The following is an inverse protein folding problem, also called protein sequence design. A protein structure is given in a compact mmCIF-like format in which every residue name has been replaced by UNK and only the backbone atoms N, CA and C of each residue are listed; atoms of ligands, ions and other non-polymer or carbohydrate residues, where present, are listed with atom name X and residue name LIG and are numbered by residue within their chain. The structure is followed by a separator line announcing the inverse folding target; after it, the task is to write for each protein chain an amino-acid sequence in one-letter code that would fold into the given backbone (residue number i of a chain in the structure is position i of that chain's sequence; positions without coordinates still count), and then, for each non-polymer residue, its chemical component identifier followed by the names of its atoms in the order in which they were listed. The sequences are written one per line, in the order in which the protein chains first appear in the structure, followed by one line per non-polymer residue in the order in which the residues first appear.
data_IF_068304251208
#
_entry.id   IF_068304251208
#
_cell.length_a   1.000
_cell.length_b   1.000
_cell.length_c   1.000
_cell.angle_alpha   90.00
_cell.angle_beta   90.00
_cell.angle_gamma   90.00
#
_symmetry.space_group_name_H-M   'P 1'
#
loop_
_entity.id
_entity.type
_entity.pdbx_description
1 polymer ?
#
# COMPACT_ATOMS: atom_id res chain seq x y z
N UNK A 1 7.98 -3.71 19.95
CA UNK A 1 8.39 -3.82 18.31
C UNK A 1 7.66 -2.48 18.01
N UNK A 2 8.26 -1.59 18.05
CA UNK A 2 7.50 -0.23 16.87
C UNK A 2 7.23 -0.72 15.16
N UNK A 3 6.00 -0.86 15.04
CA UNK A 3 5.95 -0.86 13.70
C UNK A 3 6.71 0.38 13.17
N UNK A 4 7.14 0.12 12.22
CA UNK A 4 7.83 1.62 11.39
C UNK A 4 6.76 2.63 11.20
N UNK A 5 6.77 3.99 11.67
CA UNK A 5 5.81 4.92 11.51
C UNK A 5 6.06 5.02 9.74
N UNK A 6 4.62 4.43 9.43
CA UNK A 6 4.10 4.68 8.48
C UNK A 6 3.74 5.67 7.74
N UNK A 7 3.30 6.42 8.63
CA UNK A 7 2.75 8.20 8.57
C UNK A 7 4.50 8.39 8.43
N UNK A 8 4.00 9.48 6.83
CA UNK A 8 4.65 10.25 6.38
C UNK A 8 4.63 11.63 7.10
N UNK A 9 5.47 11.64 7.80
CA UNK A 9 6.42 12.62 8.31
C UNK A 9 6.04 14.29 7.92
N UNK A 10 6.03 15.18 8.73
CA UNK A 10 5.92 16.92 8.49
C UNK A 10 6.91 17.19 7.57
N UNK A 11 7.66 16.89 7.39
CA UNK A 11 8.63 16.59 5.34
C UNK A 11 7.80 15.61 4.68
N UNK A 12 7.42 16.20 3.68
CA UNK A 12 7.34 15.23 2.34
C UNK A 12 8.70 14.65 2.01
N UNK A 13 7.70 12.75 1.90
CA UNK A 13 8.74 12.01 1.27
C UNK A 13 9.65 11.86 0.20
N UNK A 14 10.85 12.45 -0.20
CA UNK A 14 11.03 12.80 -1.82
C UNK A 14 11.03 10.99 -2.52
N UNK A 15 10.40 10.78 -3.69
CA UNK A 15 9.79 9.50 -3.87
C UNK A 15 10.84 9.15 -5.32
N UNK A 16 11.61 8.60 -5.92
CA UNK A 16 11.56 7.94 -6.90
C UNK A 16 10.26 6.74 -7.33
N UNK A 17 9.66 6.95 -8.22
CA UNK A 17 8.99 6.09 -9.17
C UNK A 17 9.44 5.37 -9.93
N UNK A 18 8.92 3.80 -10.12
CA UNK A 18 9.59 2.77 -11.01
C UNK A 18 8.40 1.64 -11.39
N UNK A 19 8.71 1.43 -12.34
CA UNK A 19 8.34 0.19 -12.74
C UNK A 19 9.20 -0.22 -14.18
N UNK A 20 8.63 -2.02 -14.10
CA UNK A 20 9.14 -2.28 -15.73
C UNK A 20 7.73 -2.91 -16.52
N UNK A 21 8.13 -2.37 -17.67
CA UNK A 21 7.19 -2.74 -18.77
C UNK A 21 7.26 -3.69 -19.80
N UNK A 22 6.44 -4.56 -19.93
CA UNK A 22 6.33 -5.94 -20.02
C UNK A 22 6.03 -5.83 -21.49
N UNK A 23 6.86 -6.48 -22.53
CA UNK A 23 6.68 -6.78 -24.43
C UNK A 23 4.99 -6.54 -24.45
N UNK A 24 4.30 -6.39 -23.95
CA UNK A 24 2.89 -6.85 -23.85
C UNK A 24 2.21 -5.67 -23.26
N UNK A 25 2.55 -4.68 -22.09
CA UNK A 25 2.33 -3.42 -22.13
C UNK A 25 1.97 -1.85 -22.78
N UNK A 26 2.74 -2.99 -24.47
CA UNK A 26 2.77 -1.25 -25.16
C UNK A 26 1.43 -0.69 -26.24
N UNK A 27 0.32 -0.84 -25.32
CA UNK A 27 -0.40 -0.54 -26.26
C UNK A 27 -1.75 0.91 -25.19
N UNK A 28 -1.33 1.39 -24.43
CA UNK A 28 -1.47 2.70 -23.28
C UNK A 28 -0.96 3.44 -24.13
N UNK A 29 -1.85 4.82 -24.29
CA UNK A 29 -1.29 6.37 -24.93
C UNK A 29 -1.42 7.14 -23.62
N UNK A 30 -1.09 6.50 -22.61
CA UNK A 30 -1.02 7.36 -21.22
C UNK A 30 0.36 7.05 -20.60
N UNK A 31 0.99 8.23 -20.28
CA UNK A 31 2.68 8.33 -19.27
C UNK A 31 2.20 6.96 -18.18
N UNK A 32 3.04 6.20 -18.45
CA UNK A 32 2.89 4.67 -17.64
C UNK A 32 2.92 4.76 -16.28
N UNK A 33 3.29 5.93 -15.29
CA UNK A 33 3.00 6.22 -14.46
C UNK A 33 2.49 7.21 -13.70
N UNK A 34 1.68 7.90 -14.47
CA UNK A 34 0.93 9.73 -14.22
C UNK A 34 0.10 9.19 -13.08
N UNK A 35 -0.59 7.77 -13.22
CA UNK A 35 -1.42 7.12 -12.36
C UNK A 35 -0.94 7.26 -10.64
N UNK A 36 0.59 6.29 -10.68
CA UNK A 36 1.35 6.33 -9.61
C UNK A 36 1.65 7.43 -8.79
N UNK A 37 2.26 8.60 -9.77
CA UNK A 37 2.29 9.76 -9.20
C UNK A 37 1.58 9.84 -8.85
N UNK A 38 0.24 10.61 -9.34
CA UNK A 38 -1.11 10.98 -8.61
C UNK A 38 -1.37 10.39 -7.25
N UNK A 39 -1.16 9.04 -7.11
CA UNK A 39 -1.39 7.57 -5.79
C UNK A 39 -0.44 8.47 -4.76
N UNK A 40 1.35 8.79 -5.35
CA UNK A 40 2.49 9.21 -4.41
C UNK A 40 2.34 10.91 -3.82
N UNK A 41 1.68 11.34 -4.58
CA UNK A 41 1.72 12.66 -4.52
C UNK A 41 0.17 12.89 -3.45
N UNK A 42 -0.98 12.01 -3.65
CA UNK A 42 -2.05 11.83 -2.84
C UNK A 42 -2.01 11.42 -1.54
N UNK A 43 -1.11 10.78 -1.04
CA UNK A 43 -0.17 9.62 -0.08
C UNK A 43 0.80 11.06 0.44
N UNK A 44 1.32 12.31 0.09
CA UNK A 44 2.24 13.04 0.39
C UNK A 44 3.53 13.17 0.04
N UNK A 45 3.85 12.22 -0.77
CA UNK A 45 5.04 12.25 -1.28
C UNK A 45 5.03 13.13 -2.44
N UNK A 46 6.80 13.21 -2.49
CA UNK A 46 6.66 14.74 -3.53
C UNK A 46 8.28 14.17 -4.64
N UNK A 47 7.32 13.46 -5.75
CA UNK A 47 8.14 12.81 -6.71
C UNK A 47 8.88 13.54 -7.31
N UNK A 48 10.19 13.23 -7.42
CA UNK A 48 11.12 13.80 -8.05
C UNK A 48 12.18 13.30 -8.98
N UNK A 49 11.86 12.15 -9.34
CA UNK A 49 12.28 10.62 -10.17
C UNK A 49 11.18 10.02 -10.75
N UNK A 50 11.20 9.61 -12.00
CA UNK A 50 10.18 8.15 -12.41
C UNK A 50 11.54 7.60 -13.30
N UNK A 51 11.33 6.36 -13.20
CA UNK A 51 12.25 5.39 -14.17
C UNK A 51 11.24 3.82 -14.01
N UNK A 52 11.80 4.17 -16.03
CA UNK A 52 10.34 3.18 -16.49
C UNK A 52 11.31 2.28 -16.94
N UNK A 53 11.37 0.59 -17.27
CA UNK A 53 12.09 -0.08 -17.74
C UNK A 53 11.70 -0.92 -18.53
N UNK A 54 12.06 -1.74 -19.97
CA UNK A 54 11.07 -2.50 -20.86
C UNK A 54 12.09 -4.02 -20.58
N UNK A 55 11.34 -5.15 -20.19
CA UNK A 55 11.83 -5.94 -20.07
C UNK A 55 10.82 -6.95 -20.95
N UNK A 56 11.44 -8.26 -21.09
CA UNK A 56 10.71 -9.60 -21.28
C UNK A 56 10.24 -10.23 -20.42
N UNK A 57 11.05 -10.16 -19.44
CA UNK A 57 10.24 -10.55 -17.99
C UNK A 57 10.58 -9.71 -17.09
N UNK A 58 9.87 -10.17 -15.79
CA UNK A 58 10.42 -9.58 -14.80
C UNK A 58 11.55 -10.30 -14.03
N UNK A 59 12.28 -9.49 -13.36
CA UNK A 59 13.47 -10.28 -12.25
C UNK A 59 12.94 -10.73 -11.01
N UNK A 60 12.89 -12.44 -10.98
CA UNK A 60 12.42 -13.03 -10.04
C UNK A 60 13.08 -12.77 -8.71
N UNK A 61 14.17 -11.99 -8.68
CA UNK A 61 15.18 -11.09 -7.27
C UNK A 61 14.97 -9.92 -6.97
N UNK A 62 14.57 -9.18 -8.16
CA UNK A 62 14.67 -7.61 -7.84
C UNK A 62 13.65 -6.95 -8.47
N UNK A 63 13.24 -7.91 -8.81
CA UNK A 63 11.61 -7.28 -10.55
C UNK A 63 12.32 -6.21 -11.28
N UNK A 64 13.08 -5.39 -11.31
CA UNK A 64 13.77 -4.41 -12.42
C UNK A 64 15.28 -4.81 -12.44
N UNK A 65 15.86 -6.06 -11.86
CA UNK A 65 17.30 -6.52 -12.49
C UNK A 65 18.20 -5.93 -11.57
N UNK A 66 19.26 -6.68 -10.69
CA UNK A 66 20.26 -6.32 -10.28
C UNK A 66 21.16 -4.39 -10.62
N UNK A 67 21.49 -4.72 -11.80
CA UNK A 67 21.88 -3.75 -12.26
C UNK A 67 21.48 -2.63 -12.38
N UNK A 68 20.05 -2.26 -12.58
CA UNK A 68 18.92 -1.07 -12.31
C UNK A 68 18.51 -1.04 -10.92
N UNK A 69 18.77 -1.85 -10.09
CA UNK A 69 18.50 -1.40 -8.73
C UNK A 69 19.81 -0.79 -8.00
N UNK A 70 21.21 -1.39 -8.83
CA UNK A 70 22.54 -0.70 -8.27
C UNK A 70 22.37 1.13 -9.12
N UNK A 71 21.82 1.18 -10.48
CA UNK A 71 21.57 2.14 -10.95
C UNK A 71 20.83 3.18 -10.25
N UNK A 72 19.41 2.80 -9.63
CA UNK A 72 18.83 3.52 -8.70
C UNK A 72 18.68 3.72 -7.51
N UNK A 73 19.98 3.05 -6.50
CA UNK A 73 21.02 3.19 -5.40
C UNK A 73 21.91 4.78 -5.91
N UNK A 74 22.15 4.92 -6.85
CA UNK A 74 22.80 6.01 -6.77
C UNK A 74 22.39 7.05 -6.96
N UNK A 75 21.46 7.00 -8.23
CA UNK A 75 20.12 8.36 -8.53
C UNK A 75 19.52 8.85 -6.95
N UNK A 76 19.18 7.30 -6.16
CA UNK A 76 18.42 7.87 -4.87
C UNK A 76 19.41 8.67 -3.88
N UNK A 77 21.12 8.20 -3.90
CA UNK A 77 21.85 8.91 -2.96
C UNK A 77 21.87 10.62 -3.68
N UNK A 78 22.23 10.75 -5.43
CA UNK A 78 22.21 12.08 -5.93
C UNK A 78 21.00 12.97 -5.60
N UNK A 79 19.81 12.46 -5.65
CA UNK A 79 19.00 13.17 -5.18
C UNK A 79 18.59 13.09 -3.89
N UNK A 80 19.08 12.99 -2.65
CA UNK A 80 18.75 12.65 -1.71
C UNK A 80 16.97 12.25 -1.44
N UNK A 81 16.63 10.78 -1.71
CA UNK A 81 15.54 10.32 -1.75
C UNK A 81 15.22 9.42 -0.76
N UNK A 82 13.77 9.34 0.09
CA UNK A 82 13.44 8.95 0.93
C UNK A 82 12.90 7.47 0.50
N UNK A 83 12.07 7.13 -0.32
CA UNK A 83 11.54 6.30 -0.78
C UNK A 83 11.36 6.11 -2.30
N UNK A 84 11.22 4.47 -2.71
CA UNK A 84 11.48 4.17 -3.69
C UNK A 84 10.02 3.33 -3.89
N UNK A 85 9.03 3.71 -4.86
CA UNK A 85 7.56 3.57 -5.26
C UNK A 85 7.44 2.59 -6.35
N UNK A 86 6.82 1.35 -6.41
CA UNK A 86 7.09 0.17 -7.43
C UNK A 86 5.48 0.43 -7.68
N UNK A 87 5.26 0.44 -9.42
CA UNK A 87 3.83 0.55 -9.48
C UNK A 87 2.86 -0.89 -9.67
N UNK A 88 4.15 -1.61 -9.76
CA UNK A 88 3.49 -3.01 -9.02
C UNK A 88 3.72 -3.81 -8.07
N UNK A 89 3.20 -5.05 -7.30
CA UNK A 89 2.90 -5.77 -6.54
C UNK A 89 4.61 -6.52 -6.17
N UNK A 90 5.11 -6.18 -5.13
CA UNK A 90 6.50 -6.88 -5.20
C UNK A 90 6.32 -8.15 -3.81
N UNK A 91 7.09 -8.99 -4.59
CA UNK A 91 7.12 -10.08 -3.48
C UNK A 91 8.01 -9.72 -1.88
N UNK A 92 7.75 -10.13 -1.01
CA UNK A 92 8.60 -9.99 0.40
C UNK A 92 10.36 -10.32 0.34
N UNK A 93 10.67 -11.24 -0.91
CA UNK A 93 11.42 -11.31 -1.31
C UNK A 93 12.40 -9.91 -2.26
N UNK A 94 11.66 -10.02 -3.40
CA UNK A 94 11.92 -8.78 -4.18
C UNK A 94 12.49 -7.11 -3.22
N UNK A 95 11.30 -6.80 -2.54
CA UNK A 95 11.38 -5.65 -1.54
C UNK A 95 12.44 -5.73 -0.82
N UNK A 96 13.03 -6.46 0.18
CA UNK A 96 13.96 -7.01 1.17
C UNK A 96 15.14 -6.91 -0.10
N UNK A 97 15.52 -7.43 -1.02
CA UNK A 97 16.56 -7.62 -2.17
C UNK A 97 16.91 -6.38 -2.47
N UNK A 98 15.99 -5.15 -3.17
CA UNK A 98 15.53 -3.81 -3.57
C UNK A 98 16.52 -3.15 -2.24
N UNK A 99 15.62 -3.28 -1.11
CA UNK A 99 16.09 -2.47 0.10
C UNK A 99 17.50 -2.77 0.57
N UNK A 100 17.99 -3.81 0.43
CA UNK A 100 19.28 -4.16 0.79
C UNK A 100 20.31 -3.51 -0.26
N UNK A 101 20.12 -3.52 -1.85
CA UNK A 101 20.97 -3.20 -2.83
C UNK A 101 20.71 -1.61 -3.18
N UNK A 102 19.69 -0.72 -2.59
CA UNK A 102 19.35 0.50 -2.92
C UNK A 102 19.76 1.49 -1.70
N UNK A 103 19.89 0.60 -0.94
CA UNK A 103 19.94 1.48 0.60
C UNK A 103 19.03 2.55 1.03
N UNK A 104 18.08 1.85 0.74
CA UNK A 104 16.46 2.84 0.83
C UNK A 104 15.23 2.16 1.14
N UNK A 105 14.25 2.45 1.65
CA UNK A 105 12.82 1.87 1.62
C UNK A 105 12.04 2.05 0.59
N UNK A 106 11.36 1.11 0.09
CA UNK A 106 10.93 0.49 -1.21
C UNK A 106 9.51 -0.13 -0.83
N UNK A 107 8.80 0.39 -0.65
CA UNK A 107 6.91 0.33 -1.37
C UNK A 107 6.47 -0.23 -2.24
N UNK A 108 5.70 -0.94 -2.49
CA UNK A 108 4.65 -1.55 -4.03
C UNK A 108 3.22 -0.71 -3.64
N UNK A 109 2.58 -0.63 -5.05
CA UNK A 109 1.41 0.10 -4.87
C UNK A 109 0.51 -0.39 -3.78
N UNK A 110 -0.29 -2.04 -3.46
CA UNK A 110 -0.70 -1.73 -2.76
C UNK A 110 -0.12 -1.28 -1.27
N UNK A 111 0.68 -1.24 -0.49
CA UNK A 111 1.44 -0.57 0.43
C UNK A 111 1.00 1.05 0.32
N UNK A 112 1.64 1.86 -0.63
CA UNK A 112 0.85 3.14 -1.24
C UNK A 112 -0.30 3.25 -0.46
N UNK A 113 -1.50 2.47 -1.27
CA UNK A 113 -2.62 2.24 -1.60
C UNK A 113 -3.09 2.61 0.21
N UNK A 114 -2.78 1.44 0.86
CA UNK A 114 -3.12 1.08 2.29
C UNK A 114 -2.65 2.05 3.04
N UNK A 115 -1.75 3.48 2.69
CA UNK A 115 -1.36 4.40 3.28
C UNK A 115 -2.37 5.22 3.32
N UNK A 116 -2.37 5.52 1.98
CA UNK A 116 -3.50 6.77 2.20
C UNK A 116 -4.75 6.00 2.55
N UNK A 117 -5.32 4.96 2.58
CA UNK A 117 -6.67 4.53 3.10
C UNK A 117 -6.09 4.67 4.74
N UNK A 118 -5.47 4.56 5.17
CA UNK A 118 -5.14 4.91 6.38
C UNK A 118 -5.43 6.37 7.42
N UNK A 119 -4.72 7.06 6.20
CA UNK A 119 -4.60 8.73 6.66
C UNK A 119 -5.97 9.26 6.04
N UNK A 120 -7.07 8.50 5.52
CA UNK A 120 -8.12 8.89 5.00
C UNK A 120 -9.39 8.10 5.57
N UNK A 121 -9.08 7.16 6.68
CA UNK A 121 -10.28 6.44 7.05
C UNK A 121 -10.44 7.22 8.37
N UNK A 122 -11.85 7.80 8.28
CA UNK A 122 -12.67 8.64 9.49
C UNK A 122 -13.68 8.14 10.41
N UNK A 123 -14.22 6.71 9.89
CA UNK A 123 -15.09 6.65 10.43
C UNK A 123 -14.74 5.32 11.16
N UNK A 124 -15.11 5.01 12.21
CA UNK A 124 -14.49 3.08 13.30
C UNK A 124 -14.51 2.31 11.98
N UNK A 125 -15.49 2.23 11.45
CA UNK A 125 -15.64 0.67 10.86
C UNK A 125 -14.62 0.82 9.79
N UNK A 126 -14.20 2.21 8.75
CA UNK A 126 -12.89 2.78 7.93
C UNK A 126 -12.05 1.91 8.62
N UNK A 127 -11.80 2.15 9.71
CA UNK A 127 -10.15 2.36 10.45
C UNK A 127 -9.89 0.88 10.36
N UNK A 128 -10.86 0.52 11.34
CA UNK A 128 -10.87 -1.58 11.63
C UNK A 128 -10.73 -2.23 10.13
N UNK A 129 -11.40 -1.60 8.95
CA UNK A 129 -11.35 -2.51 7.80
C UNK A 129 -9.45 -2.04 6.91
N UNK A 130 -8.80 -1.06 7.06
CA UNK A 130 -7.74 -0.47 7.27
C UNK A 130 -6.59 -1.42 7.46
N UNK A 131 -7.00 -1.47 8.83
CA UNK A 131 -6.19 -2.09 9.98
C UNK A 131 -6.13 -3.62 9.73
N UNK A 132 -7.35 -4.16 9.66
CA UNK A 132 -7.12 -5.35 9.08
C UNK A 132 -6.62 -5.97 7.79
N UNK A 133 -6.75 -4.96 6.91
CA UNK A 133 -5.67 -5.26 5.33
C UNK A 133 -4.40 -5.09 5.46
N UNK A 134 -4.00 -3.88 6.54
CA UNK A 134 -2.66 -3.66 6.77
C UNK A 134 -2.23 -5.14 7.05
N UNK A 135 -2.64 -5.78 8.47
CA UNK A 135 -2.18 -6.88 8.96
C UNK A 135 -2.43 -8.49 7.99
N UNK A 136 -3.26 -8.18 7.15
CA UNK A 136 -3.42 -9.34 6.17
C UNK A 136 -2.24 -8.83 4.92
N UNK A 137 -1.73 -7.83 4.90
CA UNK A 137 -0.46 -7.44 3.90
C UNK A 137 0.84 -7.58 4.44
N UNK A 138 0.88 -7.60 5.48
CA UNK A 138 1.88 -7.48 6.85
C UNK A 138 2.55 -8.85 7.18
N UNK A 139 1.40 -9.64 7.19
CA UNK A 139 1.75 -10.96 7.79
C UNK A 139 2.56 -12.15 6.92
N UNK A 140 2.40 -12.20 5.94
CA UNK A 140 3.51 -12.77 4.86
C UNK A 140 4.79 -12.05 4.72
N UNK A 141 4.69 -10.91 4.82
CA UNK A 141 6.05 -10.25 5.44
C UNK A 141 6.99 -10.56 6.02
N UNK A 142 6.44 -10.55 7.25
CA UNK A 142 7.29 -10.43 8.74
C UNK A 142 8.05 -11.97 8.98
N UNK A 143 7.45 -13.02 7.93
CA UNK A 143 8.89 -14.08 8.21
C UNK A 143 9.87 -14.12 6.95
N UNK A 144 10.22 -13.09 6.34
CA UNK A 144 11.34 -12.83 6.03
C UNK A 144 12.27 -11.69 6.25
N UNK A 145 11.52 -10.41 7.27
CA UNK A 145 12.23 -9.73 7.78
C UNK A 145 13.12 -9.84 8.94
N UNK A 146 12.72 -11.20 9.89
CA UNK A 146 13.26 -12.24 10.86
C UNK A 146 13.87 -12.81 10.61
N UNK A 147 14.38 -13.07 9.25
CA UNK A 147 15.66 -14.15 8.55
C UNK A 147 16.99 -13.20 8.87
N UNK A 148 16.95 -11.78 8.65
CA UNK A 148 17.91 -10.98 8.77
C UNK A 148 18.65 -10.51 9.99
N UNK A 149 17.70 -10.26 11.19
CA UNK A 149 17.73 -10.33 12.36
C UNK A 149 18.61 -11.40 13.19
N UNK A 150 18.02 -12.52 12.83
CA UNK A 150 18.85 -13.91 13.45
C UNK A 150 20.06 -14.09 12.80
N UNK A 151 20.52 -13.28 11.69
CA UNK A 151 22.22 -13.48 11.72
C UNK A 151 23.20 -12.03 11.76
N UNK A 152 22.67 -10.95 12.35
CA UNK A 152 23.28 -9.84 12.77
C UNK A 152 23.62 -10.43 14.34
N UNK A 153 22.77 -11.50 15.23
CA UNK A 153 23.17 -11.38 16.21
C UNK A 153 24.07 -12.46 16.59
N UNK A 154 24.88 -13.19 15.45
CA UNK A 154 26.02 -13.66 15.71
C UNK A 154 26.19 -14.64 16.55
N UNK A 155 26.39 -15.99 16.03
CA UNK A 155 27.15 -17.40 16.17
C UNK A 155 26.13 -18.33 17.37
N UNK A 156 26.77 -19.77 16.60
CA UNK A 156 26.63 -21.03 17.71
C UNK A 156 25.36 -21.30 17.91
N UNK A 157 24.97 -22.11 17.29
CA UNK A 157 24.05 -23.53 17.56
C UNK A 157 22.76 -23.54 18.04
N UNK A 158 22.18 -22.21 18.10
CA UNK A 158 20.60 -22.43 19.01
C UNK A 158 19.69 -22.15 17.83
N UNK A 159 19.35 -23.13 17.02
CA UNK A 159 18.06 -23.44 16.61
C UNK A 159 16.84 -23.31 17.52
N UNK A 160 16.48 -22.43 17.76
CA UNK A 160 15.47 -22.14 19.30
C UNK A 160 14.67 -20.75 19.61
N UNK A 161 15.59 -19.49 19.64
CA UNK A 161 14.74 -18.15 19.95
C UNK A 161 13.99 -18.00 19.09
N UNK A 162 14.80 -17.32 17.78
CA UNK A 162 14.14 -16.83 16.89
C UNK A 162 12.92 -16.90 15.86
N UNK A 163 12.86 -18.42 16.01
CA UNK A 163 11.87 -18.68 15.16
C UNK A 163 10.67 -19.19 16.19
N UNK A 164 10.84 -19.71 17.38
CA UNK A 164 9.25 -19.39 18.38
C UNK A 164 9.20 -17.58 18.31
N UNK A 165 10.05 -16.87 18.39
CA UNK A 165 9.52 -15.84 18.80
C UNK A 165 8.77 -15.24 17.15
N UNK A 166 9.23 -15.87 16.21
CA UNK A 166 8.12 -15.54 14.70
C UNK A 166 7.11 -15.76 14.80
N UNK A 167 6.74 -17.33 15.71
CA UNK A 167 5.94 -17.76 15.56
C UNK A 167 4.81 -17.27 16.40
N UNK A 168 5.49 -17.06 17.57
CA UNK A 168 4.20 -16.44 18.40
C UNK A 168 4.15 -14.97 17.72
N UNK A 169 4.30 -14.16 17.17
CA UNK A 169 3.93 -12.92 16.62
C UNK A 169 3.21 -13.05 15.11
N UNK A 170 3.43 -14.18 14.11
CA UNK A 170 2.79 -14.60 13.87
C UNK A 170 0.90 -15.38 14.18
N UNK A 171 1.20 -15.90 15.40
CA UNK A 171 0.22 -15.99 16.18
C UNK A 171 -0.47 -14.75 16.84
N UNK A 172 0.08 -13.97 17.14
CA UNK A 172 -0.27 -13.04 17.77
C UNK A 172 -1.50 -11.91 16.71
N UNK A 173 -0.75 -11.62 15.32
CA UNK A 173 -1.12 -11.27 14.30
C UNK A 173 -2.38 -11.70 13.71
N UNK A 174 -2.31 -13.17 13.45
CA UNK A 174 -3.50 -14.29 13.63
C UNK A 174 -4.56 -13.66 14.31
N UNK A 175 -4.35 -13.59 15.98
CA UNK A 175 -5.34 -13.64 16.37
C UNK A 175 -5.76 -11.97 16.10
N UNK A 176 -5.30 -11.08 15.90
CA UNK A 176 -5.68 -10.02 15.60
C UNK A 176 -6.74 -9.55 14.69
N UNK A 177 -6.04 -10.96 13.48
CA UNK A 177 -6.73 -10.52 12.13
C UNK A 177 -8.12 -11.11 12.67
N UNK A 178 -8.34 -12.31 13.56
CA UNK A 178 -9.52 -13.08 13.93
C UNK A 178 -10.55 -11.86 14.27
N UNK A 179 -10.38 -11.24 15.53
CA UNK A 179 -10.66 -9.97 16.02
C UNK A 179 -11.64 -9.11 15.39
N UNK A 180 -10.49 -8.61 14.46
CA UNK A 180 -11.00 -7.63 13.81
C UNK A 180 -12.34 -8.09 12.47
N UNK A 181 -11.74 -9.14 11.88
CA UNK A 181 -13.02 -9.55 11.22
C UNK A 181 -14.35 -10.06 11.96
N UNK A 182 -14.47 -10.54 13.13
CA UNK A 182 -15.59 -10.75 14.18
C UNK A 182 -16.39 -9.58 14.71
N UNK A 183 -15.47 -8.36 14.76
CA UNK A 183 -15.96 -7.12 14.93
C UNK A 183 -16.53 -6.26 13.63
N UNK A 184 -16.10 -6.60 12.62
CA UNK A 184 -16.15 -6.34 11.50
C UNK A 184 -17.98 -6.81 10.86
N UNK A 185 -17.81 -8.50 11.26
CA UNK A 185 -19.22 -9.00 10.42
C UNK A 185 -20.56 -8.49 11.88
N UNK A 186 -19.65 -7.87 13.08
CA UNK A 186 -20.70 -7.60 13.97
C UNK A 186 -21.18 -6.08 13.65
N UNK A 187 -20.69 -5.32 13.11
CA UNK A 187 -21.13 -3.86 12.40
C UNK A 187 -21.84 -4.09 11.05
N UNK A 188 -21.25 -4.75 10.31
CA UNK A 188 -22.06 -5.38 9.02
C UNK A 188 -23.13 -5.80 9.13
N UNK A 189 -23.70 -6.74 9.99
CA UNK A 189 -24.73 -7.02 10.81
C UNK A 189 -25.93 -5.74 11.39
N UNK A 190 -25.36 -5.22 11.87
CA UNK A 190 -25.98 -4.41 12.40
C UNK A 190 -26.82 -2.92 11.16
N UNK A 191 -25.52 -2.75 10.44
CA UNK A 191 -26.52 -2.22 9.08
C UNK A 191 -27.31 -3.14 8.29
N UNK A 192 -27.43 -4.19 8.09
CA UNK A 192 -28.25 -5.01 7.49
C UNK A 192 -29.48 -4.75 7.67
N UNK A 193 -29.83 -4.77 9.29
CA UNK A 193 -30.55 -4.74 9.78
C UNK A 193 -31.12 -3.39 9.74
N UNK A 194 -30.54 -2.30 9.49
CA UNK A 194 -30.68 -0.41 9.54
C UNK A 194 -31.32 -0.54 7.95
N UNK A 195 -30.90 -0.98 6.84
CA UNK A 195 -30.91 -0.88 5.60
C UNK A 195 -32.74 -2.29 5.46
N UNK A 196 -32.46 -3.06 6.28
CA UNK A 196 -33.72 -3.91 5.74
C UNK A 196 -35.13 -3.26 6.40
N UNK A 197 -35.34 -2.33 7.15
CA UNK A 197 -36.09 -1.10 7.67
C UNK A 197 -36.44 -0.42 6.22
N UNK A 198 -36.05 0.23 5.02
CA UNK A 198 -35.97 0.98 4.54
C UNK A 198 -36.51 0.60 2.68
N UNK A 199 -37.50 -0.05 3.46
CA UNK A 199 -38.25 -0.60 1.52
C UNK A 199 -39.00 0.21 0.60
N UNK A 200 -38.83 1.55 1.04
CA UNK A 200 -39.58 2.39 -0.14
C UNK A 200 -39.13 3.19 -0.61
N UNK A 201 -37.73 2.93 -0.81
CA UNK A 201 -37.17 3.70 -1.87
C UNK A 201 -35.96 3.07 -2.92
N UNK A 202 -35.92 3.65 -4.18
CA UNK A 202 -35.12 2.84 -5.42
C UNK A 202 -33.75 3.03 -5.02
N UNK A 203 -32.85 2.24 -5.18
CA UNK A 203 -31.51 2.28 -4.56
C UNK A 203 -30.42 2.17 -6.20
N UNK A 204 -29.47 3.54 -6.24
CA UNK A 204 -28.86 3.77 -7.02
C UNK A 204 -27.48 3.45 -6.81
N UNK A 205 -26.46 2.99 -7.27
CA UNK A 205 -24.77 3.00 -6.73
C UNK A 205 -24.17 3.44 -8.35
N UNK A 206 -23.46 4.27 -8.12
CA UNK A 206 -22.19 5.12 -8.81
C UNK A 206 -20.59 4.22 -8.88
N UNK A 207 -20.27 3.42 -9.81
CA UNK A 207 -18.82 2.96 -9.95
C UNK A 207 -18.40 3.76 -10.32
N UNK A 208 -17.07 3.69 -11.07
CA UNK A 208 -15.78 3.96 -11.88
C UNK A 208 -14.87 4.37 -11.03
N UNK A 209 -13.60 4.20 -12.16
CA UNK A 209 -12.39 4.66 -11.26
C UNK A 209 -12.28 5.78 -10.56
N UNK A 210 -11.25 5.93 -9.31
CA UNK A 210 -10.74 6.88 -8.64
C UNK A 210 -10.20 8.45 -9.49
N UNK A 211 -11.29 9.19 -9.36
CA UNK A 211 -10.97 10.89 -9.64
C UNK A 211 -12.04 10.63 -11.03
N UNK A 212 -12.56 9.75 -11.07
CA UNK A 212 -13.63 9.51 -12.57
C UNK A 212 -14.77 10.63 -12.74
N UNK A 213 -15.14 11.57 -11.51
CA UNK A 213 -15.93 12.66 -11.24
C UNK A 213 -17.49 12.16 -10.54
N UNK A 214 -17.16 11.01 -9.73
CA UNK A 214 -18.28 10.10 -9.33
C UNK A 214 -19.03 11.11 -8.33
N UNK A 215 -18.23 11.62 -7.50
CA UNK A 215 -18.60 13.06 -6.45
C UNK A 215 -19.72 14.21 -7.09
N UNK A 216 -18.44 14.45 -7.61
CA UNK A 216 -19.22 15.54 -8.73
C UNK A 216 -20.26 15.46 -9.04
N UNK A 217 -20.57 14.52 -10.03
CA UNK A 217 -21.99 13.65 -10.16
C UNK A 217 -23.01 13.55 -9.01
N UNK A 218 -22.42 12.96 -7.98
CA UNK A 218 -23.41 12.72 -7.20
C UNK A 218 -23.41 14.22 -6.12
N UNK A 219 -22.92 14.84 -6.18
CA UNK A 219 -23.44 16.21 -5.60
C UNK A 219 -24.47 17.10 -6.76
N UNK A 220 -24.16 17.12 -7.56
CA UNK A 220 -25.15 18.07 -9.23
C UNK A 220 -26.32 17.21 -8.96
N UNK A 221 -26.40 15.03 -8.60
CA UNK A 221 -28.07 14.63 -8.41
C UNK A 221 -28.35 14.94 -6.96
N UNK A 222 -27.81 15.13 -6.03
CA UNK A 222 -27.98 15.28 -4.34
C UNK A 222 -28.15 16.52 -4.17
N UNK A 223 -27.33 17.49 -4.40
CA UNK A 223 -27.44 19.25 -3.93
C UNK A 223 -27.04 18.69 -2.54
N UNK A 224 -25.98 17.72 -2.24
CA UNK A 224 -25.44 17.40 -1.25
C UNK A 224 -23.91 18.12 -1.47
N UNK A 225 -23.49 19.09 -0.62
CA UNK A 225 -21.69 19.40 -0.34
C UNK A 225 -21.27 18.49 -0.19
N UNK A 226 -21.13 16.83 -0.91
CA UNK A 226 -19.85 16.28 -0.40
C UNK A 226 -18.51 16.40 -1.13
N UNK A 227 -17.77 16.59 0.38
CA UNK A 227 -16.14 17.31 -0.05
C UNK A 227 -15.57 16.42 -1.45
N UNK A 228 -15.12 17.21 -2.14
CA UNK A 228 -14.85 17.09 -3.78
C UNK A 228 -13.12 17.60 -3.93
N UNK A 229 -12.46 16.37 -3.75
CA UNK A 229 -10.73 17.37 -4.10
C UNK A 229 -9.97 16.51 -5.31
N UNK A 230 -9.21 16.99 -6.23
CA UNK A 230 -8.58 16.20 -7.31
C UNK A 230 -7.48 15.27 -6.79
N UNK A 231 -7.71 14.67 -5.75
CA UNK A 231 -7.24 13.77 -5.20
C UNK A 231 -7.53 12.34 -5.26
N UNK A 232 -6.43 11.03 -5.25
CA UNK A 232 -7.82 9.91 -5.11
C UNK A 232 -8.12 9.66 -4.08
N UNK A 233 -8.95 8.93 -3.98
CA UNK A 233 -10.15 7.95 -2.48
C UNK A 233 -10.47 9.49 -1.87
N UNK A 234 -10.58 10.61 -2.62
CA UNK A 234 -10.92 11.64 -2.16
C UNK A 234 -12.27 11.49 -0.62
N UNK A 235 -13.15 10.27 -1.52
CA UNK A 235 -14.82 9.93 -0.86
C UNK A 235 -14.66 8.60 -0.91
N UNK A 236 -13.90 8.42 0.38
CA UNK A 236 -13.52 6.34 1.23
C UNK A 236 -14.81 6.56 2.16
N UNK A 237 -15.33 7.13 2.53
CA UNK A 237 -16.41 7.09 3.76
C UNK A 237 -18.08 7.84 3.00
N UNK A 238 -19.14 6.80 2.57
CA UNK A 238 -20.29 7.24 2.40
C UNK A 238 -20.69 7.29 3.79
N UNK A 239 -21.70 8.48 4.10
CA UNK A 239 -21.93 8.81 5.54
C UNK A 239 -23.36 8.00 5.24
#
# INVERSE_FOLDING_TARGET
MKLKDTAFTVRAERAILFRVMLSEDRSSSEEPLEELRRLAETAGANVVHTVVQNRVSIDPVYYIGKGKALELSKIAKEMDVDVLICDDDLTPAQVKNLEKTIDEKVIDRSELILDIFATRAKTFQAKLQVELAQLEYTKPRLTRMWTHLSRIEGGIGTRGPGEKQLEVDKRIVSKKIHALRKKLREIEKRQERLVASREEFFMVSIVGYTNAGKSTLMNALTEIDTFVEDKLFATLDTK
#
